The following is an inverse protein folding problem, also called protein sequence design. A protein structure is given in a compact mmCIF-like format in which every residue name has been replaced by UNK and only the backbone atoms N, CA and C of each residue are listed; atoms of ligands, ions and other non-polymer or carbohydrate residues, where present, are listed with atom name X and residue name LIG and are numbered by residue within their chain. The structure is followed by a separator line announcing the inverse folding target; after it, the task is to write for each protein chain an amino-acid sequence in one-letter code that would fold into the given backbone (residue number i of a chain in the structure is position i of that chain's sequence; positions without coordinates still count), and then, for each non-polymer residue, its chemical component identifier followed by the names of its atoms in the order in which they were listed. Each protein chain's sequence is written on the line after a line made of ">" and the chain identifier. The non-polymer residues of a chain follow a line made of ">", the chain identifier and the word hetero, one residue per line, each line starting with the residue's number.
data_IF_619535253609
#
_entry.id   IF_619535253609
#
_cell.length_a   1.000
_cell.length_b   1.000
_cell.length_c   1.000
_cell.angle_alpha   90.00
_cell.angle_beta   90.00
_cell.angle_gamma   90.00
#
_symmetry.space_group_name_H-M   'P 1'
#
loop_
_entity.id
_entity.type
_entity.pdbx_description
1 polymer ?
#
# COMPACT_ATOMS: atom_id res chain seq x y z
N UNK A 1 47.60 -21.06 -22.58
CA UNK A 1 47.48 -21.66 -24.38
C UNK A 1 46.12 -22.28 -24.17
N UNK A 2 45.06 -21.33 -23.48
CA UNK A 2 43.65 -22.22 -23.60
C UNK A 2 42.56 -21.87 -23.78
N UNK A 3 42.58 -20.16 -24.46
CA UNK A 3 41.75 -19.97 -24.80
C UNK A 3 41.77 -19.39 -26.03
N UNK A 4 42.91 -19.94 -26.76
CA UNK A 4 42.68 -19.29 -28.73
C UNK A 4 41.76 -20.70 -29.32
N UNK A 5 42.07 -22.19 -28.69
CA UNK A 5 41.54 -22.95 -28.99
C UNK A 5 40.03 -23.58 -28.92
N UNK A 6 38.90 -22.16 -27.98
CA UNK A 6 37.55 -22.39 -28.40
C UNK A 6 37.16 -21.14 -29.41
N UNK A 7 37.57 -20.76 -30.28
CA UNK A 7 37.65 -19.95 -31.23
C UNK A 7 37.64 -20.50 -32.72
N UNK A 8 37.98 -21.56 -32.88
CA UNK A 8 38.03 -22.79 -34.05
C UNK A 8 37.30 -23.60 -33.75
N UNK A 9 36.48 -23.93 -34.62
CA UNK A 9 35.33 -25.05 -34.75
C UNK A 9 34.29 -24.88 -33.97
N UNK A 10 33.19 -24.04 -34.92
CA UNK A 10 31.58 -24.85 -35.53
C UNK A 10 32.21 -23.92 -36.65
N UNK A 11 32.09 -24.57 -37.78
CA UNK A 11 31.86 -23.92 -38.70
C UNK A 11 30.07 -23.74 -38.66
N UNK A 12 29.81 -22.36 -38.91
CA UNK A 12 28.43 -22.46 -39.14
C UNK A 12 27.76 -23.15 -40.05
N UNK A 13 27.25 -24.75 -40.53
CA UNK A 13 27.18 -25.12 -40.80
C UNK A 13 25.87 -24.44 -41.89
N UNK A 14 26.43 -24.37 -43.27
CA UNK A 14 25.44 -23.16 -44.00
C UNK A 14 23.95 -23.96 -44.13
N UNK A 15 23.81 -25.62 -43.42
CA UNK A 15 22.91 -25.63 -43.70
C UNK A 15 21.72 -26.21 -42.64
N UNK A 16 21.87 -25.05 -41.91
CA UNK A 16 21.34 -25.07 -40.52
C UNK A 16 21.31 -23.67 -40.22
N UNK A 17 22.13 -22.67 -41.07
CA UNK A 17 21.64 -21.26 -41.41
C UNK A 17 20.43 -21.52 -42.76
N UNK A 18 20.51 -22.14 -43.55
CA UNK A 18 19.85 -22.41 -44.70
C UNK A 18 18.11 -22.82 -44.33
N UNK A 19 18.52 -23.82 -43.23
CA UNK A 19 17.23 -24.36 -42.67
C UNK A 19 16.38 -23.38 -42.20
N UNK A 20 17.30 -22.71 -40.78
CA UNK A 20 16.55 -21.87 -40.40
C UNK A 20 15.86 -20.73 -41.53
N UNK A 21 16.40 -20.04 -42.06
CA UNK A 21 16.21 -19.14 -43.22
C UNK A 21 15.14 -19.32 -44.00
N UNK A 22 15.25 -21.27 -43.94
CA UNK A 22 14.08 -21.24 -44.93
C UNK A 22 12.75 -21.41 -44.12
N UNK A 23 12.44 -21.77 -42.50
CA UNK A 23 11.99 -21.77 -41.86
C UNK A 23 11.36 -20.78 -41.58
N UNK A 24 12.36 -19.46 -41.65
CA UNK A 24 11.76 -18.25 -41.25
C UNK A 24 10.59 -17.68 -42.72
N UNK A 25 11.36 -18.40 -43.24
CA UNK A 25 10.54 -17.58 -45.44
C UNK A 25 9.11 -18.35 -44.97
N UNK A 26 9.24 -19.64 -44.73
CA UNK A 26 8.25 -20.16 -44.57
C UNK A 26 7.16 -19.79 -43.69
N UNK A 27 7.24 -19.31 -42.53
CA UNK A 27 6.63 -18.77 -41.58
C UNK A 27 6.32 -17.57 -41.74
N UNK A 28 7.23 -16.61 -42.92
CA UNK A 28 6.69 -15.35 -43.67
C UNK A 28 5.66 -15.97 -44.86
N UNK A 29 5.65 -16.92 -45.52
CA UNK A 29 5.24 -17.04 -46.54
C UNK A 29 4.16 -17.91 -46.10
N UNK A 30 3.90 -18.65 -44.88
CA UNK A 30 2.37 -18.78 -44.84
C UNK A 30 1.43 -18.16 -43.80
N UNK A 31 2.14 -16.95 -43.28
CA UNK A 31 1.37 -15.84 -42.41
C UNK A 31 0.83 -14.60 -43.26
N UNK A 32 -0.42 -15.32 -43.78
CA UNK A 32 -1.32 -14.80 -44.48
C UNK A 32 -1.59 -13.14 -44.06
N UNK A 33 -1.39 -12.26 -44.86
CA UNK A 33 -1.89 -10.94 -43.99
C UNK A 33 -3.44 -11.08 -43.11
N UNK A 34 -4.17 -12.11 -43.78
CA UNK A 34 -5.84 -11.88 -43.35
C UNK A 34 -5.08 -12.52 -41.54
N UNK A 35 -4.21 -13.53 -41.68
CA UNK A 35 -3.93 -14.17 -39.84
C UNK A 35 -3.06 -12.91 -39.55
N UNK A 36 -1.97 -12.24 -39.47
CA UNK A 36 -2.03 -10.98 -38.72
C UNK A 36 -3.12 -9.77 -38.77
N UNK A 37 -3.59 -9.66 -39.29
CA UNK A 37 -4.78 -8.89 -39.49
C UNK A 37 -5.49 -9.25 -38.00
N UNK A 38 -5.75 -10.27 -38.34
CA UNK A 38 -6.75 -11.13 -37.48
C UNK A 38 -6.35 -11.42 -35.69
N UNK A 39 -4.85 -11.57 -36.09
CA UNK A 39 -4.24 -11.26 -34.58
C UNK A 39 -3.69 -10.10 -33.66
N UNK A 40 -4.21 -9.34 -34.69
CA UNK A 40 -3.90 -7.77 -34.22
C UNK A 40 -4.97 -7.64 -33.96
N UNK A 41 -6.53 -7.46 -34.74
CA UNK A 41 -7.94 -7.87 -33.98
C UNK A 41 -7.65 -7.98 -32.62
N UNK A 42 -7.85 -9.45 -32.31
CA UNK A 42 -8.35 -10.33 -31.19
C UNK A 42 -7.10 -9.54 -30.38
N UNK A 43 -5.95 -9.23 -29.96
CA UNK A 43 -5.36 -8.30 -28.83
C UNK A 43 -5.85 -6.82 -29.11
N UNK A 44 -6.19 -5.95 -29.66
CA UNK A 44 -6.98 -5.03 -29.83
C UNK A 44 -8.20 -5.27 -29.05
N UNK A 45 -8.82 -6.18 -29.64
CA UNK A 45 -10.06 -6.60 -28.44
C UNK A 45 -9.97 -7.11 -27.28
N UNK A 46 -9.11 -7.92 -26.56
CA UNK A 46 -8.51 -8.23 -25.19
C UNK A 46 -8.05 -6.94 -24.87
N UNK A 47 -7.38 -6.05 -25.36
CA UNK A 47 -6.86 -4.92 -24.63
C UNK A 47 -8.13 -3.88 -24.51
N UNK A 48 -8.88 -3.70 -25.37
CA UNK A 48 -10.15 -3.14 -24.99
C UNK A 48 -11.11 -3.63 -23.40
N UNK A 49 -11.03 -4.93 -23.74
CA UNK A 49 -11.74 -5.63 -23.05
C UNK A 49 -11.26 -5.48 -21.48
N UNK A 50 -9.68 -5.51 -20.99
CA UNK A 50 -8.86 -4.91 -19.99
C UNK A 50 -9.03 -3.47 -19.71
N UNK A 51 -9.05 -2.37 -20.59
CA UNK A 51 -9.07 -1.12 -20.65
C UNK A 51 -10.48 -0.83 -19.96
N UNK A 52 -11.72 -1.48 -20.50
CA UNK A 52 -12.73 -1.43 -19.99
C UNK A 52 -12.99 -2.21 -18.76
N UNK A 53 -12.83 -3.06 -18.47
CA UNK A 53 -12.46 -3.78 -16.70
C UNK A 53 -11.75 -2.66 -15.52
N UNK A 54 -10.41 -2.38 -16.25
CA UNK A 54 -9.60 -1.67 -15.28
C UNK A 54 -10.75 -0.36 -15.20
N UNK A 55 -11.18 0.57 -16.15
CA UNK A 55 -12.08 1.67 -15.95
C UNK A 55 -14.02 1.18 -14.85
N UNK A 56 -14.21 0.23 -14.96
CA UNK A 56 -15.11 -0.12 -14.41
C UNK A 56 -14.36 -0.35 -12.79
N UNK A 57 -13.49 -0.91 -12.43
CA UNK A 57 -13.11 -1.06 -11.44
C UNK A 57 -12.67 0.21 -10.59
N UNK A 58 -11.79 0.86 -11.73
CA UNK A 58 -11.67 2.35 -11.50
C UNK A 58 -12.87 3.36 -10.25
N UNK A 59 -14.22 3.22 -11.30
CA UNK A 59 -15.32 3.92 -10.96
C UNK A 59 -16.13 3.34 -10.26
N UNK A 60 -15.81 2.36 -9.73
CA UNK A 60 -16.78 1.20 -8.33
C UNK A 60 -15.71 1.61 -7.39
N UNK A 61 -14.27 1.57 -7.43
CA UNK A 61 -13.76 2.06 -6.09
C UNK A 61 -13.24 3.47 -6.21
N UNK A 62 -13.54 4.70 -6.62
CA UNK A 62 -13.93 5.42 -6.62
C UNK A 62 -15.31 6.25 -6.00
N UNK A 63 -16.39 5.31 -6.30
CA UNK A 63 -17.29 5.54 -5.49
C UNK A 63 -17.29 4.72 -4.17
N UNK A 64 -16.46 3.60 -4.09
CA UNK A 64 -16.24 3.04 -2.66
C UNK A 64 -15.68 3.81 -2.00
N UNK A 65 -14.96 4.62 -1.99
CA UNK A 65 -13.80 5.39 -1.30
C UNK A 65 -15.26 6.80 -1.01
N UNK A 66 -15.30 7.31 -1.87
CA UNK A 66 -16.43 8.20 -1.58
C UNK A 66 -17.53 8.15 -0.38
N UNK A 67 -18.16 6.67 -0.43
CA UNK A 67 -18.67 6.29 0.61
C UNK A 67 -18.11 5.78 1.74
N UNK A 68 -17.12 5.87 1.82
CA UNK A 68 -15.88 5.36 2.87
C UNK A 68 -15.92 6.66 3.16
N UNK A 69 -15.35 8.04 2.75
CA UNK A 69 -15.24 9.15 3.24
C UNK A 69 -16.03 9.85 4.03
N UNK A 70 -17.83 9.75 3.50
CA UNK A 70 -18.62 9.90 4.04
C UNK A 70 -19.13 8.92 4.99
N UNK A 71 -18.79 8.11 5.13
CA UNK A 71 -19.05 7.53 6.25
C UNK A 71 -18.02 7.77 7.59
N UNK A 72 -16.99 7.72 7.31
CA UNK A 72 -16.01 8.49 8.67
C UNK A 72 -16.44 10.16 8.49
N UNK A 73 -16.73 11.10 7.80
CA UNK A 73 -16.94 12.41 8.18
C UNK A 73 -18.39 12.47 9.09
N UNK A 74 -19.38 11.68 8.90
CA UNK A 74 -20.34 10.98 9.91
C UNK A 74 -20.32 10.78 10.95
N UNK A 75 -19.21 10.05 11.47
CA UNK A 75 -18.55 9.47 12.36
C UNK A 75 -17.99 10.58 13.38
N UNK A 76 -17.27 11.11 12.64
CA UNK A 76 -16.68 12.25 13.48
C UNK A 76 -17.37 13.35 13.89
N UNK A 77 -18.59 13.72 13.29
CA UNK A 77 -19.47 14.98 12.99
C UNK A 77 -20.33 14.40 14.72
N UNK A 78 -21.28 12.17 14.53
CA UNK A 78 -21.39 12.73 15.20
C UNK A 78 -20.45 13.06 16.95
N UNK A 79 -19.32 12.34 16.67
CA UNK A 79 -18.41 13.12 18.07
C UNK A 79 -18.29 13.72 18.79
N UNK A 80 -18.29 14.94 17.69
CA UNK A 80 -17.76 16.58 17.95
C UNK A 80 -16.49 16.45 17.90
N UNK A 81 -16.19 15.98 16.82
CA UNK A 81 -14.61 15.00 16.38
C UNK A 81 -13.90 16.82 16.29
N UNK A 82 -12.98 17.18 16.99
CA UNK A 82 -12.08 18.46 16.24
C UNK A 82 -11.94 18.35 14.83
N UNK A 83 -12.46 19.52 14.23
CA UNK A 83 -12.22 19.67 12.45
C UNK A 83 -10.97 18.88 11.88
N UNK A 84 -10.02 19.21 12.63
CA UNK A 84 -8.37 19.29 11.95
C UNK A 84 -8.31 18.09 12.03
N UNK A 85 -8.56 17.13 13.15
CA UNK A 85 -8.47 15.74 13.04
C UNK A 85 -9.43 14.79 12.49
N UNK A 86 -10.29 14.99 12.51
CA UNK A 86 -11.50 14.42 11.07
C UNK A 86 -10.93 14.87 9.68
N UNK A 87 -10.38 15.96 9.67
CA UNK A 87 -9.91 16.29 8.17
C UNK A 87 -8.58 15.39 7.81
N UNK A 88 -7.51 15.60 8.92
CA UNK A 88 -6.36 14.40 8.93
C UNK A 88 -6.54 13.14 8.64
N UNK A 89 -7.26 12.63 9.74
CA UNK A 89 -7.64 10.92 9.32
C UNK A 89 -8.55 10.76 7.83
N UNK A 90 -9.45 11.63 7.61
CA UNK A 90 -9.73 11.50 6.54
C UNK A 90 -9.37 11.87 4.82
N UNK A 91 -8.05 12.29 5.58
CA UNK A 91 -6.55 12.69 4.11
C UNK A 91 -6.28 11.58 3.97
N UNK A 92 -5.96 11.29 5.06
CA UNK A 92 -4.68 10.18 5.24
C UNK A 92 -5.48 8.83 4.51
N UNK A 93 -6.63 7.83 5.14
CA UNK A 93 -7.36 6.86 4.98
C UNK A 93 -7.67 7.23 3.14
N UNK A 94 -8.25 8.18 2.66
CA UNK A 94 -8.42 8.69 1.20
C UNK A 94 -6.96 8.67 0.42
N UNK A 95 -5.88 9.29 0.97
CA UNK A 95 -4.38 9.39 -0.13
C UNK A 95 -4.07 7.29 -0.14
N UNK A 96 -4.36 6.70 1.02
CA UNK A 96 -4.13 5.32 0.95
C UNK A 96 -5.10 4.56 0.17
N UNK A 97 -6.63 4.88 0.09
CA UNK A 97 -7.20 3.77 -0.64
C UNK A 97 -7.30 4.23 -2.36
N UNK A 98 -6.75 5.56 -2.55
CA UNK A 98 -6.74 6.01 -3.45
C UNK A 98 -5.49 5.56 -4.45
N UNK A 99 -4.53 5.18 -3.71
CA UNK A 99 -3.04 4.84 -4.20
C UNK A 99 -3.12 3.45 -4.23
N UNK A 100 -3.89 2.29 -3.32
CA UNK A 100 -4.79 0.91 -3.69
C UNK A 100 -5.29 1.01 -4.82
N UNK A 101 -6.31 1.94 -5.06
CA UNK A 101 -6.93 1.79 -6.11
C UNK A 101 -6.62 1.98 -7.55
N UNK A 102 -5.15 2.89 -7.55
CA UNK A 102 -4.59 3.26 -9.05
C UNK A 102 -4.15 1.97 -9.15
N UNK A 103 -3.01 1.50 -8.23
CA UNK A 103 -2.74 -0.29 -8.37
C UNK A 103 -3.19 -0.88 -9.01
N UNK A 104 -4.37 -1.50 -8.48
CA UNK A 104 -5.36 -1.85 -8.95
C UNK A 104 -5.77 -2.48 -10.04
N UNK A 105 -5.96 -0.63 -10.42
CA UNK A 105 -6.40 -0.61 -11.84
C UNK A 105 -5.57 -0.59 -13.43
N UNK A 106 -4.00 -0.38 -12.57
CA UNK A 106 -3.09 -0.13 -13.49
C UNK A 106 -2.78 -2.00 -13.85
N UNK A 107 -2.95 -2.51 -12.97
CA UNK A 107 -2.84 -3.73 -12.98
C UNK A 107 -3.93 -4.88 -13.67
N UNK A 108 -4.87 -4.23 -13.60
CA UNK A 108 -6.44 -4.59 -14.57
C UNK A 108 -6.34 -4.64 -16.14
N UNK A 109 -5.23 -3.20 -16.49
CA UNK A 109 -5.00 -3.09 -17.84
C UNK A 109 -4.05 -4.36 -18.37
N UNK A 110 -3.29 -5.10 -17.19
CA UNK A 110 -1.62 -6.24 -17.22
C UNK A 110 -0.84 -5.18 -17.64
N UNK A 111 -0.43 -4.25 -16.88
CA UNK A 111 1.01 -4.01 -16.45
C UNK A 111 1.61 -4.34 -14.73
N UNK A 112 2.71 -4.36 -14.78
CA UNK A 112 3.25 -5.18 -13.52
C UNK A 112 2.95 -4.00 -13.08
N UNK A 113 2.55 -3.81 -11.17
CA UNK A 113 1.93 -3.97 -10.82
C UNK A 113 3.27 -4.01 -9.15
N UNK A 114 4.45 -5.17 -9.01
CA UNK A 114 4.86 -5.78 -8.47
C UNK A 114 6.18 -4.73 -8.32
N UNK A 115 6.91 -4.16 -8.46
CA UNK A 115 8.10 -3.03 -8.38
C UNK A 115 6.72 -1.84 -7.71
N UNK A 116 5.58 -1.44 -8.16
CA UNK A 116 4.91 -0.69 -7.31
C UNK A 116 4.88 -0.68 -5.98
N UNK A 117 4.27 -2.27 -6.01
CA UNK A 117 3.69 -2.51 -4.58
C UNK A 117 4.90 -2.79 -3.36
N UNK A 118 6.44 -3.09 -4.08
CA UNK A 118 7.39 -3.35 -3.50
C UNK A 118 7.97 -2.38 -2.85
N UNK A 119 7.81 -0.98 -3.53
CA UNK A 119 8.28 0.53 -3.48
C UNK A 119 7.25 0.83 -1.63
N UNK A 120 5.81 0.78 -1.57
CA UNK A 120 5.05 0.89 -1.07
C UNK A 120 4.81 0.43 -0.10
N UNK A 121 5.10 -1.18 -0.08
CA UNK A 121 5.40 -1.84 1.33
C UNK A 121 6.88 -1.71 2.19
N UNK A 122 7.70 -0.94 1.48
CA UNK A 122 9.39 -0.10 2.09
C UNK A 122 8.73 1.24 2.52
N UNK A 123 8.02 2.05 1.90
CA UNK A 123 7.58 3.28 2.73
C UNK A 123 6.56 3.10 3.39
N UNK A 124 5.63 1.83 3.65
CA UNK A 124 4.75 1.86 4.34
C UNK A 124 5.15 1.30 5.60
N UNK A 125 6.55 0.78 5.67
CA UNK A 125 7.29 -0.61 6.48
C UNK A 125 7.78 1.01 7.44
N UNK A 126 8.87 1.79 6.48
CA UNK A 126 9.32 2.87 7.57
C UNK A 126 8.49 4.39 7.77
N UNK A 127 7.23 4.19 7.67
CA UNK A 127 6.17 4.57 8.38
C UNK A 127 5.59 3.78 8.98
N UNK A 128 5.33 3.01 9.62
CA UNK A 128 4.92 2.12 10.60
C UNK A 128 6.20 2.30 11.57
N UNK A 129 7.45 1.59 11.56
CA UNK A 129 8.21 2.01 12.18
C UNK A 129 8.75 3.55 12.64
N UNK A 130 8.68 4.70 11.97
CA UNK A 130 8.20 5.95 12.54
C UNK A 130 7.06 6.10 13.88
N UNK A 131 6.11 5.63 13.51
CA UNK A 131 4.76 5.48 14.48
C UNK A 131 4.79 4.53 15.20
N UNK A 132 5.46 3.78 15.31
CA UNK A 132 5.95 2.66 16.80
C UNK A 132 5.73 2.88 17.54
N UNK A 133 6.54 3.95 18.51
CA UNK A 133 6.15 4.16 20.09
C UNK A 133 4.64 5.36 20.13
N UNK A 134 4.05 5.82 19.00
CA UNK A 134 2.48 6.32 19.14
C UNK A 134 1.46 5.15 19.06
N UNK A 135 1.41 4.39 18.33
CA UNK A 135 1.11 3.02 18.43
C UNK A 135 1.09 2.34 19.55
N UNK A 136 2.36 2.40 20.44
CA UNK A 136 2.31 1.48 21.48
C UNK A 136 1.81 2.18 22.49
N UNK A 137 1.74 3.51 22.53
CA UNK A 137 1.01 4.42 23.93
C UNK A 137 -0.26 4.39 23.56
N UNK A 138 -1.27 3.90 22.22
CA UNK A 138 -2.30 4.10 21.96
C UNK A 138 -2.54 2.87 22.34
N UNK A 139 -2.01 1.66 22.42
CA UNK A 139 -2.37 0.08 22.65
C UNK A 139 -2.20 -0.10 24.07
N UNK A 140 -0.90 1.04 24.66
CA UNK A 140 -1.28 1.36 26.40
C UNK A 140 -2.39 2.19 26.64
N UNK A 141 -2.64 2.98 26.47
CA UNK A 141 -4.12 3.67 26.91
C UNK A 141 -5.30 2.98 26.47
N UNK A 142 -5.30 2.15 25.63
CA UNK A 142 -6.62 1.50 25.79
C UNK A 142 -6.37 0.33 26.35
N UNK A 143 -5.42 -0.78 26.94
CA UNK A 143 -5.29 -1.54 27.86
C UNK A 143 -5.64 -0.97 29.46
N UNK A 144 -4.93 0.18 29.74
CA UNK A 144 -5.18 0.78 30.76
C UNK A 144 -6.92 1.13 31.46
N UNK A 145 -7.33 1.88 29.79
CA UNK A 145 -8.90 1.97 30.12
C UNK A 145 -9.92 0.76 29.98
N UNK A 146 -8.96 -0.17 29.63
CA UNK A 146 -10.39 -1.51 29.47
C UNK A 146 -10.24 -2.31 30.70
N UNK A 147 -9.20 -2.40 31.30
CA UNK A 147 -8.62 -3.53 32.42
C UNK A 147 -8.44 -2.23 34.17
N UNK A 148 -8.58 -1.56 33.74
CA UNK A 148 -8.36 -0.29 34.76
C UNK A 148 -7.48 -0.23 35.73
N UNK A 149 -6.00 -0.83 35.77
CA UNK A 149 -5.08 -1.21 36.58
C UNK A 149 -5.00 -0.19 37.69
N UNK A 150 -4.84 1.23 36.91
CA UNK A 150 -5.55 1.99 38.12
C UNK A 150 -6.34 3.19 37.41
N UNK A 151 -7.26 4.37 37.82
CA UNK A 151 -7.93 5.62 37.35
C UNK A 151 -7.86 6.47 37.66
N UNK A 152 -8.11 7.81 37.39
CA UNK A 152 -8.29 9.17 37.79
C UNK A 152 -8.52 9.32 39.28
N UNK A 153 -7.70 9.59 39.80
CA UNK A 153 -7.65 9.83 41.69
C UNK A 153 -7.11 8.91 41.87
N UNK A 154 -6.16 8.08 41.81
CA UNK A 154 -5.08 6.63 42.09
C UNK A 154 -3.71 7.60 41.90
N UNK A 155 -3.18 7.22 42.91
CA UNK A 155 -1.61 7.46 43.61
C UNK A 155 -1.01 6.59 42.85
N UNK A 156 -0.17 6.97 42.11
CA UNK A 156 0.76 6.11 41.16
C UNK A 156 2.12 6.28 41.20
N UNK A 157 3.30 5.23 41.09
CA UNK A 157 4.58 5.56 40.52
C UNK A 157 4.70 5.63 39.07
N UNK A 158 5.36 5.87 38.06
CA UNK A 158 5.46 5.78 37.06
C UNK A 158 6.73 6.48 36.19
N UNK A 159 7.52 5.72 35.87
CA UNK A 159 8.65 6.11 35.12
C UNK A 159 9.29 7.04 35.84
N UNK A 160 9.47 6.69 37.08
CA UNK A 160 10.84 7.74 38.22
C UNK A 160 9.92 9.46 38.63
N UNK A 161 8.54 9.17 38.46
CA UNK A 161 7.70 10.51 38.59
C UNK A 161 6.50 10.07 39.71
N UNK A 162 6.16 10.17 40.53
CA UNK A 162 4.71 9.85 41.38
C UNK A 162 3.69 10.94 41.74
N UNK A 163 2.38 10.67 41.70
CA UNK A 163 1.54 11.81 42.41
C UNK A 163 -0.22 10.92 41.71
N UNK A 164 -0.74 11.80 42.14
CA UNK A 164 -2.47 11.55 41.60
C UNK A 164 -2.58 11.58 40.21
N UNK A 165 -3.22 10.44 39.49
CA UNK A 165 -3.81 10.64 38.07
C UNK A 165 -5.14 11.58 37.68
N UNK A 166 -4.53 12.58 37.00
CA UNK A 166 -5.35 13.33 36.79
C UNK A 166 -6.66 12.77 35.55
N UNK A 167 -5.70 12.02 34.59
CA UNK A 167 -6.64 12.12 33.11
C UNK A 167 -5.95 10.64 33.03
N UNK A 168 -6.68 10.17 32.19
CA UNK A 168 -5.80 9.26 30.97
C UNK A 168 -6.82 9.26 30.11
N UNK A 169 -6.07 10.00 29.04
CA UNK A 169 -6.25 10.30 27.58
C UNK A 169 -5.40 9.05 26.67
N UNK A 170 -6.00 8.84 25.05
CA UNK A 170 -6.01 7.90 24.66
C UNK A 170 -4.00 7.10 24.56
N UNK A 171 -3.30 8.29 24.58
CA UNK A 171 -2.04 8.26 24.27
C UNK A 171 -0.44 8.33 25.32
N UNK A 172 -1.73 9.12 26.53
CA UNK A 172 -0.56 9.89 27.36
C UNK A 172 -1.81 9.86 28.67
N UNK A 173 -0.73 9.56 30.07
CA UNK A 173 -1.15 9.58 31.51
C UNK A 173 -1.21 10.89 32.30
N UNK A 174 -1.91 12.03 32.39
CA UNK A 174 -1.73 12.91 33.27
C UNK A 174 -1.77 13.22 34.49
N UNK A 175 -0.68 13.02 35.32
CA UNK A 175 -0.60 12.84 36.83
C UNK A 175 -0.06 14.32 37.62
N UNK A 176 -0.28 14.45 38.67
CA UNK A 176 0.13 15.63 39.46
C UNK A 176 0.95 15.43 40.64
N UNK A 177 2.20 15.83 40.78
CA UNK A 177 2.66 15.43 41.80
C UNK A 177 2.76 16.17 43.01
N UNK A 178 3.00 15.82 44.29
CA UNK A 178 2.72 16.23 45.76
C UNK A 178 3.23 17.85 45.90
N UNK A 179 4.19 18.17 44.84
CA UNK A 179 4.37 19.32 44.58
C UNK A 179 3.84 20.88 44.08
N UNK A 180 2.18 19.89 43.12
CA UNK A 180 1.53 20.58 42.15
C UNK A 180 2.23 21.27 40.91
N UNK A 181 2.75 19.30 40.45
CA UNK A 181 3.56 19.97 38.95
C UNK A 181 2.55 18.84 38.02
N UNK A 182 2.23 19.51 36.97
CA UNK A 182 1.64 18.46 35.82
C UNK A 182 2.36 17.94 35.34
N UNK A 183 2.29 16.62 35.39
CA UNK A 183 3.17 15.91 34.25
C UNK A 183 2.62 14.77 33.07
N UNK A 184 2.93 14.58 31.91
CA UNK A 184 2.24 14.03 31.16
C UNK A 184 3.32 12.62 30.98
N UNK A 185 2.63 11.31 31.02
CA UNK A 185 3.27 10.27 30.96
C UNK A 185 2.87 9.75 29.18
N UNK A 186 3.75 9.33 28.45
CA UNK A 186 3.13 8.49 27.58
C UNK A 186 2.62 6.57 28.47
N UNK A 187 1.62 5.96 27.78
CA UNK A 187 0.81 4.66 28.43
C UNK A 187 1.89 4.22 27.83
#
# INVERSE_FOLDING_TARGET
>A
MTFFNLLQTQPLDSLDVQKELAAVAEKLSTTTVTDLMAELIDKAVAFGLKVLAALAIYLIGAWAIRKIKNLIAKVFARKNTDAAVASFVQSIISIALTIILIIITIGAVGIDTTSIAALLAGGGMAIGLALNGTVQNFAGGLMIVAFKPFKAGDYIQAQGYEGVVTEVNIVSTKLTTVDNRRIIIPN
#
